data_IF_587779123312
#
_entry.id   IF_587779123312
#
_cell.length_a   1.000
_cell.length_b   1.000
_cell.length_c   1.000
_cell.angle_alpha   90.00
_cell.angle_beta   90.00
_cell.angle_gamma   90.00
#
_symmetry.space_group_name_H-M   'P 1'
#
loop_
_entity.id
_entity.type
_entity.pdbx_description
1 polymer ?
#
# COMPACT_ATOMS: atom_id res chain seq x y z
N UNK A 1 14.77 -80.33 0.70
CA UNK A 1 15.03 -79.21 0.52
C UNK A 1 13.43 -78.29 0.46
N UNK A 2 13.22 -76.91 1.06
CA UNK A 2 12.24 -75.50 1.10
C UNK A 2 11.26 -75.67 2.07
N UNK A 3 11.90 -75.25 3.36
CA UNK A 3 11.63 -73.21 3.44
C UNK A 3 10.69 -73.66 3.99
N UNK A 4 10.68 -72.94 5.85
CA UNK A 4 11.27 -71.62 6.30
C UNK A 4 9.70 -70.72 5.44
N UNK A 5 9.25 -69.87 6.37
CA UNK A 5 9.08 -69.12 7.88
C UNK A 5 8.22 -67.90 7.58
N UNK A 6 7.47 -67.73 8.92
CA UNK A 6 6.99 -66.63 9.51
C UNK A 6 6.81 -65.26 8.41
N UNK A 7 5.69 -64.60 9.10
CA UNK A 7 5.12 -63.42 8.99
C UNK A 7 5.33 -62.35 8.28
N UNK A 8 4.26 -62.03 7.38
CA UNK A 8 4.57 -60.10 7.43
C UNK A 8 3.22 -59.71 7.51
N UNK A 9 3.06 -58.99 8.24
CA UNK A 9 2.10 -58.08 8.51
C UNK A 9 1.96 -57.00 7.60
N UNK A 10 1.53 -56.33 6.82
CA UNK A 10 1.47 -55.20 5.54
C UNK A 10 0.38 -54.21 6.77
N UNK A 11 1.86 -53.14 6.86
CA UNK A 11 1.21 -52.01 7.17
C UNK A 11 1.26 -51.30 5.99
N UNK A 12 -0.22 -50.35 6.02
CA UNK A 12 -0.42 -49.84 5.48
C UNK A 12 -0.31 -48.30 5.49
N UNK A 13 0.81 -48.23 4.72
CA UNK A 13 0.56 -46.24 5.20
C UNK A 13 0.30 -45.67 4.13
N UNK A 14 -0.61 -45.03 5.25
CA UNK A 14 -1.37 -43.69 4.79
C UNK A 14 -0.89 -42.45 4.53
N UNK A 15 -0.99 -42.27 3.00
CA UNK A 15 -0.62 -40.88 2.24
C UNK A 15 -1.51 -39.64 2.95
N UNK A 16 -1.08 -39.49 3.92
CA UNK A 16 -1.22 -37.26 4.00
C UNK A 16 -1.47 -36.85 3.02
N UNK A 17 -2.68 -36.27 2.82
CA UNK A 17 -2.68 -35.39 1.51
C UNK A 17 -2.65 -33.86 2.46
N UNK A 18 -1.27 -33.61 2.16
CA UNK A 18 -0.65 -32.17 2.24
C UNK A 18 -1.32 -30.88 1.47
N UNK A 19 -2.56 -30.35 1.98
CA UNK A 19 -2.94 -29.90 1.74
C UNK A 19 -2.56 -28.35 1.67
N UNK A 20 -1.48 -27.83 0.88
CA UNK A 20 -0.79 -26.76 0.72
C UNK A 20 -1.83 -25.90 0.60
N UNK A 21 -2.36 -25.05 1.75
CA UNK A 21 -3.01 -23.68 1.87
C UNK A 21 -2.12 -22.43 1.26
N UNK A 22 -2.27 -22.28 -0.31
CA UNK A 22 -1.39 -21.01 -0.76
C UNK A 22 -2.40 -19.98 -0.21
N UNK A 23 -2.54 -19.31 1.24
CA UNK A 23 -2.76 -18.23 1.68
C UNK A 23 -2.14 -16.96 0.91
N UNK A 24 -2.64 -16.93 -0.80
CA UNK A 24 -2.26 -15.95 -1.50
C UNK A 24 -2.96 -14.36 -1.49
N UNK A 25 -2.33 -14.12 -0.27
CA UNK A 25 -2.57 -12.15 0.34
C UNK A 25 -2.78 -11.49 -1.31
N UNK A 26 -4.11 -11.52 -1.91
CA UNK A 26 -4.03 -9.79 -2.92
C UNK A 26 -3.37 -8.70 -2.04
N UNK A 27 -2.63 -8.18 -2.72
CA UNK A 27 -1.85 -6.76 -2.35
C UNK A 27 -3.63 -5.98 -2.55
N UNK A 28 -4.04 -5.91 -1.83
CA UNK A 28 -4.83 -4.72 -1.76
C UNK A 28 -4.40 -3.05 -2.31
N UNK A 29 -4.46 -3.09 -3.54
CA UNK A 29 -3.99 -2.53 -4.03
C UNK A 29 -5.12 -1.58 -3.63
N UNK A 30 -5.43 -0.41 -2.91
CA UNK A 30 -6.34 0.51 -2.70
C UNK A 30 -6.50 1.22 -4.09
N UNK A 31 -8.15 0.93 -4.91
CA UNK A 31 -8.07 1.18 -6.23
C UNK A 31 -8.64 3.14 -5.30
N UNK A 32 -7.97 4.09 -6.33
CA UNK A 32 -8.45 5.10 -6.31
C UNK A 32 -9.78 5.74 -6.84
N UNK A 33 -10.59 6.38 -5.86
CA UNK A 33 -11.63 6.18 -6.87
C UNK A 33 -12.02 7.92 -7.33
N UNK A 34 -11.57 8.05 -8.37
CA UNK A 34 -11.57 9.25 -9.26
C UNK A 34 -13.34 9.69 -9.69
N UNK A 35 -13.54 10.90 -9.31
CA UNK A 35 -14.44 11.42 -10.39
C UNK A 35 -14.31 11.39 -12.08
N UNK A 36 -15.18 10.82 -12.58
CA UNK A 36 -15.54 10.98 -13.71
C UNK A 36 -14.80 12.11 -14.86
N UNK A 37 -14.05 11.74 -15.35
CA UNK A 37 -13.47 12.92 -16.37
C UNK A 37 -12.33 13.72 -15.77
N UNK A 38 -11.92 13.17 -14.57
CA UNK A 38 -11.05 14.20 -14.00
C UNK A 38 -9.38 13.08 -14.02
N UNK A 39 -9.43 12.42 -14.35
CA UNK A 39 -8.33 11.72 -14.45
C UNK A 39 -7.37 11.63 -15.69
N UNK A 40 -6.20 11.82 -14.72
CA UNK A 40 -5.04 12.79 -15.87
C UNK A 40 -4.15 11.67 -16.01
N UNK A 41 -3.60 11.21 -16.86
CA UNK A 41 -2.66 9.92 -16.99
C UNK A 41 -0.70 10.68 -17.52
N UNK A 42 0.10 10.02 -17.05
CA UNK A 42 0.87 10.15 -17.57
C UNK A 42 1.21 9.77 -19.35
N UNK A 43 2.30 9.99 -19.90
CA UNK A 43 2.48 9.04 -21.38
C UNK A 43 2.48 7.87 -21.29
N UNK A 44 3.38 7.14 -20.26
CA UNK A 44 3.64 5.79 -19.83
C UNK A 44 1.81 5.15 -19.49
N UNK A 45 0.62 5.84 -19.18
CA UNK A 45 -0.64 5.34 -18.90
C UNK A 45 -0.63 5.18 -17.45
N UNK A 46 0.41 5.73 -16.63
CA UNK A 46 0.67 5.35 -15.10
C UNK A 46 -0.58 6.92 -14.71
N UNK A 47 -1.57 6.71 -13.68
CA UNK A 47 -2.31 7.80 -13.01
C UNK A 47 -0.99 8.70 -12.32
N UNK A 48 -1.48 10.43 -12.85
CA UNK A 48 -0.64 11.18 -12.92
C UNK A 48 -1.53 11.66 -11.38
N UNK A 49 -2.93 11.90 -11.54
CA UNK A 49 -3.47 12.50 -10.54
C UNK A 49 -5.17 12.36 -11.33
N UNK A 50 -6.05 13.13 -10.46
CA UNK A 50 -7.54 12.90 -10.74
C UNK A 50 -7.91 13.52 -9.35
N UNK A 51 -9.38 14.37 -9.20
CA UNK A 51 -9.92 14.29 -8.48
C UNK A 51 -10.68 13.40 -7.35
N UNK A 52 -10.80 13.27 -6.32
CA UNK A 52 -10.81 12.08 -5.81
C UNK A 52 -12.69 12.03 -5.83
N UNK A 53 -13.35 10.37 -5.52
CA UNK A 53 -14.85 11.17 -5.43
C UNK A 53 -15.29 10.66 -4.31
N UNK A 54 -14.06 9.90 -3.19
CA UNK A 54 -14.40 9.92 -1.80
C UNK A 54 -13.52 10.18 -1.06
N UNK A 55 -13.26 10.57 0.13
CA UNK A 55 -12.41 10.66 1.03
C UNK A 55 -11.63 9.19 1.03
N UNK A 56 -10.63 9.16 1.11
CA UNK A 56 -9.47 7.66 1.25
C UNK A 56 -8.36 7.78 1.86
N UNK A 57 -7.63 6.94 2.63
CA UNK A 57 -6.36 6.91 3.07
C UNK A 57 -5.55 6.32 2.32
N UNK A 58 -4.27 7.41 1.96
CA UNK A 58 -3.15 6.49 1.15
C UNK A 58 -2.53 6.13 2.37
N UNK A 59 -1.88 4.98 2.43
CA UNK A 59 -1.01 4.58 3.02
C UNK A 59 0.67 4.77 1.98
N UNK A 60 1.69 5.15 2.84
CA UNK A 60 2.94 5.18 2.45
C UNK A 60 4.05 4.25 2.91
N UNK A 61 4.71 3.28 2.66
CA UNK A 61 5.16 2.70 3.33
C UNK A 61 7.28 2.26 2.96
N UNK A 62 7.99 2.57 3.75
CA UNK A 62 9.34 2.75 3.28
C UNK A 62 10.11 1.72 4.33
N UNK A 63 10.85 0.70 3.61
CA UNK A 63 11.84 0.49 4.87
C UNK A 63 12.57 1.18 5.88
N UNK A 64 13.06 2.58 5.28
CA UNK A 64 14.09 3.42 5.79
C UNK A 64 12.89 4.60 6.77
N UNK A 65 11.66 4.45 6.65
CA UNK A 65 11.16 5.89 7.27
C UNK A 65 9.64 5.26 7.65
N UNK A 66 9.26 3.96 7.69
CA UNK A 66 8.44 3.49 8.38
C UNK A 66 7.18 3.11 7.51
N UNK A 67 5.88 3.43 8.09
CA UNK A 67 4.70 3.68 7.24
C UNK A 67 3.63 5.01 8.11
N UNK A 68 3.58 5.51 6.95
CA UNK A 68 2.62 7.07 6.92
C UNK A 68 1.18 6.54 6.64
N UNK A 69 0.59 6.93 7.16
CA UNK A 69 -1.52 7.34 6.85
C UNK A 69 -1.58 8.97 6.42
N UNK A 70 -2.28 8.96 4.91
CA UNK A 70 -2.50 10.22 4.72
C UNK A 70 -3.82 10.35 4.46
N UNK A 71 -4.83 10.64 5.16
CA UNK A 71 -6.50 10.51 4.37
C UNK A 71 -6.61 11.80 3.90
N UNK A 72 -6.83 11.89 2.81
CA UNK A 72 -6.87 12.32 1.74
C UNK A 72 -8.64 12.39 1.10
N UNK A 73 -8.71 14.06 1.14
CA UNK A 73 -10.13 14.64 0.96
C UNK A 73 -11.13 14.12 -0.42
N UNK A 74 -12.01 13.96 -0.01
CA UNK A 74 -13.09 13.69 -1.36
C UNK A 74 -13.02 14.96 -2.09
N UNK A 75 -12.98 15.09 -3.45
CA UNK A 75 -13.46 16.21 -4.03
C UNK A 75 -12.54 17.44 -3.90
N UNK A 76 -11.50 16.47 -3.68
CA UNK A 76 -9.91 17.59 -3.96
C UNK A 76 -9.01 16.54 -4.46
N UNK A 77 -8.11 17.34 -5.41
CA UNK A 77 -7.12 16.63 -6.17
C UNK A 77 -6.13 15.90 -5.72
N UNK A 78 -6.08 15.18 -5.95
CA UNK A 78 -4.41 13.80 -5.39
C UNK A 78 -3.79 14.17 -6.78
N UNK A 79 -2.25 13.51 -6.28
CA UNK A 79 -1.09 13.57 -7.70
C UNK A 79 -0.02 12.42 -7.00
N UNK A 80 0.61 11.75 -8.17
CA UNK A 80 1.04 10.63 -8.46
C UNK A 80 2.27 11.35 -9.40
N UNK A 81 3.31 10.48 -9.01
CA UNK A 81 4.79 10.17 -10.13
C UNK A 81 4.71 9.40 -11.22
N UNK A 82 5.42 9.79 -12.05
CA UNK A 82 5.39 8.66 -12.92
C UNK A 82 5.18 7.18 -12.78
N UNK A 83 5.69 7.02 -11.74
CA UNK A 83 6.15 5.47 -11.37
C UNK A 83 4.60 4.87 -10.23
N UNK A 84 3.40 6.20 -10.83
CA UNK A 84 2.48 5.45 -9.84
C UNK A 84 2.49 5.98 -8.38
N UNK A 85 3.90 6.28 -8.06
CA UNK A 85 4.29 7.04 -6.08
C UNK A 85 3.44 8.25 -5.40
N UNK A 86 2.63 8.29 -4.34
CA UNK A 86 1.90 9.10 -4.34
C UNK A 86 2.91 10.50 -4.13
N UNK A 87 2.43 11.09 -4.27
CA UNK A 87 3.15 12.89 -4.42
C UNK A 87 2.15 13.79 -3.49
N UNK A 88 0.87 14.05 -3.37
CA UNK A 88 0.08 14.97 -2.89
C UNK A 88 -1.10 14.90 -3.11
N UNK A 89 -1.97 15.32 -1.83
CA UNK A 89 -3.39 15.47 -1.52
C UNK A 89 -3.75 16.62 -0.63
N UNK A 90 -5.14 16.98 -0.34
CA UNK A 90 -5.32 17.80 0.88
C UNK A 90 -6.05 16.96 1.69
N UNK A 91 -5.70 17.34 2.89
CA UNK A 91 -6.11 15.82 3.96
C UNK A 91 -7.58 16.34 4.77
N UNK A 92 -8.06 15.35 4.76
CA UNK A 92 -9.74 15.32 5.35
C UNK A 92 -9.58 15.82 6.88
N UNK A 93 -8.40 15.42 7.18
CA UNK A 93 -8.13 15.11 8.79
C UNK A 93 -6.75 15.88 9.22
N UNK A 94 -6.17 16.08 10.11
CA UNK A 94 -5.90 16.14 11.19
C UNK A 94 -4.61 15.04 11.53
N UNK A 95 -3.52 15.41 10.81
CA UNK A 95 -2.09 14.56 11.17
C UNK A 95 -1.09 14.68 11.72
N UNK A 96 -0.26 14.24 12.37
CA UNK A 96 0.92 14.16 12.75
C UNK A 96 1.76 13.65 12.57
N UNK A 97 3.12 14.56 11.54
CA UNK A 97 4.15 14.29 10.97
C UNK A 97 5.09 14.36 12.15
N UNK A 98 6.16 13.32 11.75
CA UNK A 98 7.34 12.70 12.57
C UNK A 98 8.61 12.48 12.11
N UNK A 99 9.51 13.65 12.16
CA UNK A 99 10.69 13.64 11.50
C UNK A 99 11.56 14.23 12.01
N UNK A 100 13.04 13.84 12.24
CA UNK A 100 14.19 13.87 13.46
C UNK A 100 13.78 14.27 14.87
N UNK A 101 13.02 13.37 14.76
CA UNK A 101 12.46 13.48 16.66
C UNK A 101 11.44 14.93 16.57
N UNK A 102 11.24 15.75 15.69
CA UNK A 102 10.36 16.78 15.82
C UNK A 102 9.21 16.10 15.21
N UNK A 103 7.33 16.58 15.99
CA UNK A 103 6.67 16.51 15.98
C UNK A 103 5.69 17.69 15.20
N UNK A 104 5.19 17.32 13.94
CA UNK A 104 4.67 18.30 13.55
C UNK A 104 3.44 18.03 12.97
N UNK A 105 2.25 19.29 13.74
CA UNK A 105 0.88 18.94 13.06
C UNK A 105 0.85 19.65 12.08
N UNK A 106 -0.39 18.81 10.89
CA UNK A 106 -0.19 19.27 9.82
C UNK A 106 -2.29 19.00 9.86
N UNK A 107 -2.62 20.57 9.78
CA UNK A 107 -4.16 20.74 10.00
C UNK A 107 -5.15 20.03 8.77
N UNK A 108 -6.06 19.62 9.16
CA UNK A 108 -7.09 19.56 7.93
C UNK A 108 -7.00 20.51 6.76
N UNK A 109 -7.67 20.40 5.99
CA UNK A 109 -7.55 21.10 4.53
C UNK A 109 -6.28 21.26 4.32
N UNK A 110 -5.15 21.34 4.55
CA UNK A 110 -3.91 21.41 3.90
C UNK A 110 -3.59 20.70 3.14
N UNK A 111 -2.38 20.98 1.82
CA UNK A 111 -1.80 19.99 1.17
C UNK A 111 -0.36 19.29 2.29
N UNK A 112 -0.65 17.87 1.72
CA UNK A 112 0.71 17.04 2.17
C UNK A 112 0.92 16.60 0.53
N UNK A 113 2.26 16.87 0.80
CA UNK A 113 3.29 17.15 -0.20
C UNK A 113 4.23 15.91 0.28
N UNK A 114 4.43 14.38 -0.80
CA UNK A 114 5.67 13.83 -0.29
C UNK A 114 6.43 13.79 -1.35
N UNK A 115 8.36 13.68 -1.26
CA UNK A 115 9.18 12.97 -2.21
C UNK A 115 9.95 11.96 -1.61
N UNK A 116 10.05 11.11 -2.14
CA UNK A 116 10.64 9.80 -1.86
C UNK A 116 12.36 10.26 -2.29
N UNK A 117 13.11 9.93 -1.47
CA UNK A 117 14.65 10.30 -2.26
C UNK A 117 15.13 8.50 -2.72
N UNK A 118 16.22 8.76 -3.67
CA UNK A 118 16.51 7.52 -3.86
C UNK A 118 17.24 6.55 -3.11
N UNK A 119 17.09 7.11 -1.43
CA UNK A 119 17.51 5.96 -0.44
C UNK A 119 16.35 5.24 0.35
N UNK A 120 15.15 5.59 -0.42
CA UNK A 120 13.90 5.03 -0.23
C UNK A 120 13.34 6.21 0.92
N UNK A 121 13.84 7.26 1.50
CA UNK A 121 13.61 7.98 2.76
C UNK A 121 12.83 8.83 1.60
N UNK A 122 11.20 9.44 2.29
CA UNK A 122 10.51 10.50 2.41
C UNK A 122 10.49 11.44 3.03
N UNK A 123 10.01 12.69 2.42
CA UNK A 123 10.35 13.92 2.90
C UNK A 123 8.47 14.72 3.24
N UNK A 124 8.37 14.70 4.01
CA UNK A 124 6.11 15.52 4.01
C UNK A 124 6.61 16.73 4.19
N UNK A 125 5.99 17.78 3.41
CA UNK A 125 5.83 19.17 3.44
C UNK A 125 4.52 19.21 3.45
N UNK A 126 3.94 19.73 4.46
CA UNK A 126 2.69 20.31 4.49
C UNK A 126 2.35 21.96 4.92
N UNK A 127 1.65 22.59 3.87
CA UNK A 127 1.26 23.82 3.34
C UNK A 127 0.05 23.70 3.47
N UNK A 128 -0.75 25.10 3.19
CA UNK A 128 -1.77 25.67 2.71
C UNK A 128 -2.33 25.58 1.78
N UNK A 129 -3.23 24.72 0.98
CA UNK A 129 -4.01 24.17 -0.22
C UNK A 129 -3.96 25.58 -1.10
#
# INVERSE_FOLDING_TARGET
MRFYSQSLAFLTYSWGLLTISFAVSLPAQASIVCEPGTIINYANNSLAGCILGQDMTVQLSSANAGTSNFPCRAKSYISFDDKGQFQSCQLAQEIEIKENNSLTKCPADYRVSVSVSNNGTFSINCSPY
#
